data_IF_647189390376
#
_entry.id   IF_647189390376
#
_cell.length_a   1.000
_cell.length_b   1.000
_cell.length_c   1.000
_cell.angle_alpha   90.00
_cell.angle_beta   90.00
_cell.angle_gamma   90.00
#
_symmetry.space_group_name_H-M   'P 1'
#
loop_
_entity.id
_entity.type
_entity.pdbx_description
1 polymer ?
#
# COMPACT_ATOMS: atom_id res chain seq x y z
N UNK A 1 -61.28 -10.90 9.55
CA UNK A 1 -59.25 -10.04 10.01
C UNK A 1 -59.34 -9.02 8.81
N UNK A 2 -59.30 -7.71 8.86
CA UNK A 2 -59.20 -6.40 8.11
C UNK A 2 -57.60 -7.00 7.51
N UNK A 3 -57.29 -7.30 6.81
CA UNK A 3 -55.08 -7.25 6.31
C UNK A 3 -55.59 -5.95 5.72
N UNK A 4 -55.44 -5.01 6.64
CA UNK A 4 -54.88 -3.47 6.36
C UNK A 4 -53.55 -3.96 4.98
N UNK A 5 -53.93 -3.65 3.69
CA UNK A 5 -53.01 -3.36 2.60
C UNK A 5 -52.39 -1.87 2.69
N UNK A 6 -51.50 -2.12 2.94
CA UNK A 6 -50.43 -0.80 3.46
C UNK A 6 -49.90 -0.47 1.58
N UNK A 7 -50.82 0.61 1.36
CA UNK A 7 -50.10 0.75 -0.50
C UNK A 7 -48.76 0.80 0.20
N UNK A 8 -47.78 0.43 -1.15
CA UNK A 8 -46.53 0.17 -0.98
C UNK A 8 -45.67 1.40 -0.98
N UNK A 9 -45.32 1.72 0.10
CA UNK A 9 -44.33 3.26 0.59
C UNK A 9 -43.69 3.04 -0.83
N UNK A 10 -43.39 4.03 -1.59
CA UNK A 10 -42.25 3.94 -2.37
C UNK A 10 -41.38 4.14 -1.92
N UNK A 11 -40.29 3.53 -2.19
CA UNK A 11 -38.51 3.33 -1.29
C UNK A 11 -37.85 4.96 -1.54
N UNK A 12 -38.02 5.75 -0.36
CA UNK A 12 -37.13 6.89 -0.35
C UNK A 12 -35.75 6.54 -0.11
N UNK A 13 -35.07 6.43 -0.84
CA UNK A 13 -33.55 6.65 -0.47
C UNK A 13 -32.75 7.27 -0.80
N UNK A 14 -32.08 7.20 0.57
CA UNK A 14 -30.89 8.00 0.76
C UNK A 14 -29.59 7.61 0.67
N UNK A 15 -28.49 8.04 -0.10
CA UNK A 15 -27.50 7.83 -0.48
C UNK A 15 -26.34 8.60 -0.04
N UNK A 16 -24.94 7.58 0.33
CA UNK A 16 -24.11 8.20 1.07
C UNK A 16 -22.71 7.33 -0.01
N UNK A 17 -22.09 8.32 -0.56
CA UNK A 17 -20.75 7.51 -1.03
C UNK A 17 -19.75 7.07 -0.16
N UNK A 18 -19.10 5.95 -0.10
CA UNK A 18 -17.79 5.58 0.22
C UNK A 18 -16.89 5.53 -0.37
N UNK A 19 -15.74 6.01 -0.46
CA UNK A 19 -14.55 6.23 -0.98
C UNK A 19 -13.78 4.39 -0.90
N UNK A 20 -12.98 4.63 -2.09
CA UNK A 20 -11.84 2.94 -2.10
C UNK A 20 -11.05 3.59 -1.09
N UNK A 21 -10.70 2.21 -0.87
CA UNK A 21 -9.24 2.11 0.02
C UNK A 21 -8.15 1.11 -0.71
N UNK A 22 -6.99 1.14 -0.13
CA UNK A 22 -6.03 -0.09 -0.79
C UNK A 22 -6.73 -1.41 0.00
N UNK A 23 -7.83 -1.36 0.33
CA UNK A 23 -8.60 -2.90 1.03
C UNK A 23 -9.62 -3.07 0.58
N UNK A 24 -10.51 -2.20 0.55
CA UNK A 24 -11.55 -2.43 0.06
C UNK A 24 -12.49 -1.30 -1.42
N UNK A 25 -13.35 -1.93 -2.28
CA UNK A 25 -13.54 -0.75 -3.35
C UNK A 25 -14.09 0.68 -2.44
N UNK A 26 -14.46 1.18 -3.24
CA UNK A 26 -15.94 2.39 -3.08
C UNK A 26 -17.31 1.55 -3.33
N UNK A 27 -17.78 2.78 -3.24
CA UNK A 27 -19.47 2.43 -3.45
C UNK A 27 -20.59 3.19 -3.31
N UNK A 28 -21.41 3.57 -3.45
CA UNK A 28 -22.69 4.34 -3.75
C UNK A 28 -23.73 3.22 -2.46
N UNK A 29 -24.04 3.92 -0.99
CA UNK A 29 -25.00 3.31 -0.63
C UNK A 29 -26.39 3.54 -0.67
N UNK A 30 -26.91 3.46 -0.76
CA UNK A 30 -28.46 3.51 -1.01
C UNK A 30 -29.45 3.18 0.24
N UNK A 31 -29.79 3.72 1.12
CA UNK A 31 -30.67 3.13 2.26
C UNK A 31 -31.83 3.93 2.42
N UNK A 32 -32.97 2.96 2.12
CA UNK A 32 -34.43 3.24 2.13
C UNK A 32 -34.59 4.20 4.24
N UNK A 33 -34.89 5.22 3.75
CA UNK A 33 -35.16 5.97 5.07
C UNK A 33 -36.60 5.59 5.59
N UNK A 34 -37.38 5.09 4.98
CA UNK A 34 -38.42 4.52 5.61
C UNK A 34 -38.66 3.20 5.98
N UNK A 35 -38.11 2.15 5.22
CA UNK A 35 -38.13 0.87 5.90
C UNK A 35 -36.61 -0.09 5.76
N UNK A 36 -35.75 0.31 5.72
CA UNK A 36 -34.12 0.37 5.91
C UNK A 36 -33.90 -0.40 5.51
N UNK A 37 -34.52 -1.05 4.19
CA UNK A 37 -34.06 -1.84 2.97
C UNK A 37 -32.36 -0.83 2.27
N UNK A 38 -31.50 -1.53 1.56
CA UNK A 38 -30.67 -0.60 1.61
C UNK A 38 -29.56 -1.78 0.50
N UNK A 39 -28.99 -1.07 -0.57
CA UNK A 39 -28.33 -1.78 -1.28
C UNK A 39 -27.11 -1.13 -1.81
N UNK A 40 -26.04 -1.53 -2.44
CA UNK A 40 -24.95 -0.98 -3.20
C UNK A 40 -24.99 -0.63 -4.43
N UNK A 41 -24.43 -0.11 -4.92
CA UNK A 41 -23.96 0.49 -6.52
C UNK A 41 -22.61 1.76 -6.85
N UNK A 42 -22.68 1.75 -8.18
CA UNK A 42 -21.70 3.13 -8.41
C UNK A 42 -20.04 2.43 -8.04
N UNK A 43 -19.56 1.12 -8.19
CA UNK A 43 -18.30 0.33 -7.55
C UNK A 43 -17.05 1.08 -8.23
N UNK A 44 -16.30 1.80 -7.12
CA UNK A 44 -15.00 2.21 -7.54
C UNK A 44 -14.01 0.99 -6.64
N UNK A 45 -12.84 0.46 -7.65
CA UNK A 45 -11.86 -0.25 -7.32
C UNK A 45 -11.04 0.20 -6.78
N UNK A 46 -10.27 -0.85 -5.96
CA UNK A 46 -9.07 -0.64 -4.57
C UNK A 46 -8.32 0.34 -5.06
N UNK A 47 -7.80 1.14 -4.27
CA UNK A 47 -6.66 2.29 -4.64
C UNK A 47 -5.14 1.45 -4.79
N UNK A 48 -4.30 1.38 -5.68
CA UNK A 48 -3.11 0.78 -6.14
C UNK A 48 -1.93 2.12 -5.52
N UNK A 49 -1.25 1.29 -4.88
CA UNK A 49 0.09 1.99 -4.38
C UNK A 49 1.12 2.41 -5.42
N UNK A 50 1.43 3.62 -5.28
CA UNK A 50 2.68 3.25 -6.83
C UNK A 50 4.02 3.01 -6.43
N UNK A 51 5.36 3.69 -6.40
CA UNK A 51 6.25 2.91 -6.06
C UNK A 51 7.38 3.89 -5.71
N UNK A 52 8.55 3.39 -5.12
CA UNK A 52 9.37 4.47 -4.51
C UNK A 52 10.53 4.70 -5.89
N UNK A 53 10.64 6.50 -5.61
CA UNK A 53 11.34 6.87 -6.71
C UNK A 53 12.73 7.37 -6.46
N UNK A 54 13.42 7.78 -7.39
CA UNK A 54 15.34 8.64 -7.24
C UNK A 54 15.85 6.89 -5.57
N UNK A 55 15.68 6.27 -5.96
CA UNK A 55 16.47 5.01 -5.39
C UNK A 55 18.10 4.99 -5.76
N UNK A 56 18.74 5.32 -4.86
CA UNK A 56 20.07 5.30 -5.12
C UNK A 56 21.28 4.78 -3.68
N UNK A 57 22.43 4.53 -4.43
CA UNK A 57 23.52 4.17 -3.70
C UNK A 57 23.96 5.54 -3.24
N UNK A 58 24.43 5.85 -1.86
CA UNK A 58 25.01 7.15 -1.46
C UNK A 58 26.31 7.10 -0.86
N UNK A 59 26.42 5.88 0.03
CA UNK A 59 27.79 5.45 0.45
C UNK A 59 27.84 4.02 0.26
N UNK A 60 29.87 3.88 0.19
CA UNK A 60 30.14 2.45 -0.14
C UNK A 60 31.20 1.98 0.90
N UNK A 61 31.76 1.11 0.83
CA UNK A 61 33.11 0.79 1.36
C UNK A 61 32.97 -1.24 1.02
N UNK A 62 34.25 -1.67 1.64
CA UNK A 62 34.21 -3.02 1.37
C UNK A 62 33.34 -3.58 2.41
N UNK A 63 32.40 -3.20 3.15
CA UNK A 63 31.84 -3.77 4.66
C UNK A 63 30.27 -3.09 4.65
N UNK A 64 29.76 -1.77 3.78
CA UNK A 64 28.79 -1.41 3.79
C UNK A 64 28.15 -0.73 2.56
N UNK A 65 26.57 -0.76 2.30
CA UNK A 65 26.41 0.22 1.79
C UNK A 65 24.90 0.90 2.21
N UNK A 66 24.99 2.34 1.71
CA UNK A 66 23.91 2.51 2.03
C UNK A 66 23.06 3.11 0.79
N UNK A 67 22.02 3.44 0.75
CA UNK A 67 20.94 3.44 0.23
C UNK A 67 20.06 4.20 0.65
N UNK A 68 19.46 5.20 -0.13
CA UNK A 68 18.54 6.71 0.06
C UNK A 68 17.64 6.65 -1.05
N UNK A 69 16.34 7.12 -1.17
CA UNK A 69 15.28 6.86 -1.91
C UNK A 69 14.57 8.72 -1.57
N UNK A 70 13.36 8.96 -2.48
CA UNK A 70 12.78 9.85 -2.11
C UNK A 70 11.48 9.51 -1.19
N UNK A 71 11.46 10.44 -0.02
CA UNK A 71 9.93 10.37 0.84
C UNK A 71 8.68 10.49 0.02
N UNK A 72 8.02 9.06 0.07
CA UNK A 72 6.43 9.49 -0.58
C UNK A 72 5.30 10.34 0.24
N UNK A 73 4.74 11.14 -0.40
CA UNK A 73 3.79 11.85 -0.25
C UNK A 73 2.85 11.25 0.23
N UNK A 74 2.37 10.03 -0.06
CA UNK A 74 1.15 9.17 0.39
C UNK A 74 1.14 8.60 1.68
N UNK A 75 1.70 9.16 2.24
CA UNK A 75 2.41 8.60 3.81
C UNK A 75 2.69 7.42 4.27
N UNK A 76 2.87 6.60 2.89
CA UNK A 76 3.69 5.01 3.43
C UNK A 76 4.91 5.02 3.69
N UNK A 77 4.94 3.85 4.25
CA UNK A 77 6.89 2.97 4.53
C UNK A 77 7.05 2.37 3.20
N UNK A 78 8.13 1.93 3.80
CA UNK A 78 9.02 1.31 2.74
C UNK A 78 9.27 -0.74 2.99
N UNK A 79 9.29 -1.28 1.99
CA UNK A 79 10.36 -2.59 2.41
C UNK A 79 11.27 -2.50 1.79
N UNK A 80 12.63 -3.07 2.30
CA UNK A 80 14.06 -2.83 1.57
C UNK A 80 14.20 -4.52 1.30
N UNK A 81 14.51 -5.12 0.33
CA UNK A 81 15.13 -6.24 0.29
C UNK A 81 16.16 -6.48 -0.25
N UNK A 82 17.15 -7.51 -0.20
CA UNK A 82 18.05 -8.15 -0.49
C UNK A 82 17.92 -9.23 -1.80
N UNK A 83 18.80 -9.26 -2.61
CA UNK A 83 18.94 -10.75 -3.37
C UNK A 83 19.97 -11.42 -3.12
N UNK A 84 19.47 -12.83 -2.24
CA UNK A 84 20.66 -13.41 -1.91
C UNK A 84 19.78 -14.61 -2.20
N UNK A 85 20.76 -15.88 -3.33
CA UNK A 85 20.50 -17.38 -3.05
C UNK A 85 19.17 -17.46 -4.22
N UNK A 86 19.39 -16.54 -5.13
CA UNK A 86 17.60 -16.56 -5.43
C UNK A 86 16.94 -16.39 -5.81
N UNK A 87 16.65 -15.63 -4.53
CA UNK A 87 15.41 -15.02 -3.84
C UNK A 87 15.59 -13.67 -3.07
N UNK A 88 14.49 -13.00 -2.96
CA UNK A 88 14.68 -11.50 -2.46
C UNK A 88 14.41 -11.80 -0.97
N UNK A 89 15.27 -11.47 0.24
CA UNK A 89 15.03 -11.53 1.54
C UNK A 89 14.63 -10.09 1.92
N UNK A 90 13.73 -9.79 2.56
CA UNK A 90 13.35 -8.65 3.43
C UNK A 90 14.46 -8.45 4.45
N UNK A 91 15.45 -6.94 4.76
CA UNK A 91 16.30 -6.39 5.49
C UNK A 91 15.99 -5.38 5.93
N UNK A 92 14.85 -4.68 6.01
CA UNK A 92 14.17 -3.89 6.54
C UNK A 92 12.84 -3.51 6.27
N UNK A 93 12.10 -2.65 6.69
CA UNK A 93 10.78 -2.46 7.15
C UNK A 93 10.44 -1.10 7.70
N UNK A 94 9.37 -0.24 7.62
CA UNK A 94 8.90 0.70 7.95
C UNK A 94 7.42 1.07 7.55
N UNK A 95 6.51 1.50 8.43
CA UNK A 95 5.31 2.29 8.42
C UNK A 95 5.46 3.89 7.99
N UNK A 96 6.75 4.30 8.37
CA UNK A 96 6.70 5.75 8.29
C UNK A 96 7.29 6.25 6.90
N UNK A 97 7.18 7.22 6.13
CA UNK A 97 7.37 7.92 5.06
C UNK A 97 8.71 8.66 5.35
N UNK A 98 8.88 9.00 6.72
CA UNK A 98 10.64 9.92 7.01
C UNK A 98 11.59 8.85 7.23
N UNK A 99 11.50 7.57 6.56
CA UNK A 99 12.78 6.66 7.00
C UNK A 99 13.04 6.72 5.60
N UNK A 100 13.69 7.58 4.94
CA UNK A 100 14.30 7.52 3.57
C UNK A 100 15.65 7.15 3.48
N UNK A 101 16.32 6.43 4.63
CA UNK A 101 17.61 5.42 4.14
C UNK A 101 17.80 4.16 4.71
N UNK A 102 18.38 3.52 4.47
CA UNK A 102 19.09 2.17 5.30
C UNK A 102 20.87 2.12 4.40
N UNK A 103 21.18 1.26 6.10
CA UNK A 103 22.82 0.95 5.99
C UNK A 103 22.76 -0.49 5.86
N UNK A 104 23.41 -0.83 4.63
CA UNK A 104 23.10 -2.60 4.81
C UNK A 104 24.72 -3.16 5.00
N UNK A 105 25.22 -3.41 6.51
CA UNK A 105 26.40 -3.92 6.89
C UNK A 105 26.89 -5.33 6.72
N UNK A 106 28.28 -6.17 7.22
CA UNK A 106 28.42 -7.60 7.49
C UNK A 106 28.39 -7.52 5.95
N UNK A 107 28.92 -6.77 4.63
CA UNK A 107 28.82 -7.18 3.48
C UNK A 107 30.69 -7.79 3.33
N UNK A 108 30.31 -8.36 2.13
CA UNK A 108 32.29 -9.54 1.94
C UNK A 108 32.40 -8.14 0.62
N UNK A 109 33.76 -7.91 0.78
CA UNK A 109 34.33 -7.46 -0.12
C UNK A 109 34.59 -7.85 -1.45
N UNK A 110 34.29 -6.36 -2.77
CA UNK A 110 34.72 -7.24 -3.81
C UNK A 110 33.15 -7.76 -4.34
N UNK A 111 32.06 -8.15 -3.52
CA UNK A 111 30.98 -8.87 -4.08
C UNK A 111 29.54 -7.29 -4.29
N UNK A 112 29.13 -8.25 -5.39
CA UNK A 112 27.82 -7.51 -5.90
C UNK A 112 26.40 -7.77 -5.41
N UNK A 113 26.03 -6.64 -4.98
CA UNK A 113 24.78 -7.22 -4.23
C UNK A 113 23.40 -6.13 -4.46
N UNK A 114 22.24 -6.55 -4.97
CA UNK A 114 21.04 -6.36 -5.56
C UNK A 114 20.19 -6.10 -4.34
N UNK A 115 19.71 -4.94 -4.54
CA UNK A 115 18.33 -4.31 -3.56
C UNK A 115 17.26 -3.64 -4.34
N UNK A 116 15.99 -4.05 -3.71
CA UNK A 116 15.35 -3.64 -4.12
C UNK A 116 14.29 -2.47 -2.87
N UNK A 117 13.44 -1.57 -3.48
CA UNK A 117 13.03 -1.01 -2.76
C UNK A 117 11.51 -0.83 -2.93
N UNK A 118 10.66 -1.23 -2.10
CA UNK A 118 8.70 -0.69 -2.07
C UNK A 118 8.23 -0.41 -2.02
N UNK A 119 7.32 0.64 -1.72
CA UNK A 119 6.49 1.23 -0.62
C UNK A 119 5.72 0.48 0.05
N UNK A 120 5.28 0.38 1.53
CA UNK A 120 4.24 -0.20 2.13
C UNK A 120 3.42 0.28 2.75
N UNK A 121 2.40 -0.17 2.79
CA UNK A 121 0.76 1.08 3.16
C UNK A 121 0.22 -0.43 4.09
N UNK A 122 -0.02 0.06 5.54
CA UNK A 122 -1.16 -1.02 6.10
C UNK A 122 -3.17 -0.41 6.42
N UNK A 123 -3.62 -1.03 5.52
CA UNK A 123 -4.63 -0.53 4.85
C UNK A 123 -5.93 -1.35 5.76
N UNK A 124 -6.66 -0.93 7.01
CA UNK A 124 -7.57 -2.26 7.34
C UNK A 124 -6.72 -2.68 8.46
N UNK A 125 -6.77 -4.32 8.17
CA UNK A 125 -6.19 -5.32 8.57
C UNK A 125 -4.81 -5.98 7.47
N UNK A 126 -4.83 -5.18 6.61
CA UNK A 126 -4.22 -5.86 5.51
C UNK A 126 -3.07 -4.64 4.88
N UNK A 127 -1.73 -5.12 4.73
CA UNK A 127 -0.56 -4.89 4.31
C UNK A 127 -0.57 -4.46 2.74
N UNK A 128 -0.48 -3.43 2.21
CA UNK A 128 -0.29 -3.50 0.42
C UNK A 128 1.32 -2.88 0.45
N UNK A 129 1.53 -3.28 -0.99
CA UNK A 129 2.48 -2.86 -1.72
C UNK A 129 2.32 -2.56 -3.14
N UNK A 130 3.42 -1.65 -2.93
CA UNK A 130 2.93 -0.87 -3.75
C UNK A 130 4.48 -1.51 -5.37
N UNK A 131 4.71 -0.72 -6.59
CA UNK A 131 5.70 -1.44 -7.06
C UNK A 131 7.12 -1.29 -6.70
N UNK A 132 8.34 -1.64 -7.17
CA UNK A 132 9.81 -1.70 -6.56
C UNK A 132 10.35 -0.89 -7.63
N UNK A 133 11.65 -0.18 -6.91
CA UNK A 133 12.72 -0.10 -7.81
C UNK A 133 14.42 -0.85 -7.30
N UNK A 134 14.78 -1.06 -8.20
CA UNK A 134 15.93 -1.88 -8.22
C UNK A 134 17.46 -0.48 -7.72
N UNK A 135 18.49 -1.42 -7.03
CA UNK A 135 20.00 -0.47 -6.97
C UNK A 135 20.82 -1.64 -6.77
N UNK A 136 21.95 -1.44 -7.57
CA UNK A 136 23.09 -2.35 -7.69
C UNK A 136 24.43 -2.30 -7.45
N UNK A 137 24.93 -2.54 -6.25
CA UNK A 137 26.27 -2.07 -5.93
C UNK A 137 27.41 -2.96 -5.71
N UNK A 138 28.33 -2.73 -5.64
CA UNK A 138 29.67 -3.66 -5.59
C UNK A 138 30.49 -3.45 -4.47
N UNK A 139 30.27 -3.57 -3.10
CA UNK A 139 31.74 -3.52 -1.81
C UNK A 139 33.21 -3.94 -2.29
#
# INVERSE_FOLDING_TARGET
MLTRELDPLGHKYVDTVVDATYDAKGYTLHKCSVCGSSYKSDYTDILVLGYVKNLKVTRQNPKFITLEWSMSTDGSGYEVEQYKGGKWVRISKTDSSANCALTVTNLTPGTSYTFRVRLRKVSGSTVQYGGYIRAVATT
#
